data_IF_717310356607
#
_entry.id   IF_717310356607
#
_cell.length_a   1.000
_cell.length_b   1.000
_cell.length_c   1.000
_cell.angle_alpha   90.00
_cell.angle_beta   90.00
_cell.angle_gamma   90.00
#
_symmetry.space_group_name_H-M   'P 1'
#
loop_
_entity.id
_entity.type
_entity.pdbx_description
1 polymer ?
#
# COMPACT_ATOMS: atom_id res chain seq x y z
N UNK A 1 7.36 -6.16 13.74
CA UNK A 1 7.16 -6.85 12.51
C UNK A 1 6.66 -5.91 11.55
N UNK A 2 5.36 -4.90 11.78
CA UNK A 2 5.29 -3.87 10.96
C UNK A 2 6.33 -3.19 10.49
N UNK A 3 7.09 -2.41 11.44
CA UNK A 3 8.43 -1.48 11.39
C UNK A 3 9.20 -2.00 10.03
N UNK A 4 9.60 -3.44 9.90
CA UNK A 4 10.35 -4.02 9.60
C UNK A 4 9.84 -4.37 8.46
N UNK A 5 8.93 -4.73 7.99
CA UNK A 5 7.83 -5.14 6.91
C UNK A 5 8.20 -3.39 6.23
N UNK A 6 7.65 -2.56 6.73
CA UNK A 6 7.67 -0.93 5.71
C UNK A 6 9.19 -1.06 5.60
N UNK A 7 10.53 -1.04 6.36
CA UNK A 7 11.57 -0.79 5.65
C UNK A 7 12.14 -1.80 4.83
N UNK A 8 11.40 -2.85 4.83
CA UNK A 8 11.91 -3.83 3.29
C UNK A 8 11.29 -3.01 2.28
N UNK A 9 9.60 -2.76 2.57
CA UNK A 9 8.96 -2.42 1.37
C UNK A 9 9.54 -0.90 0.78
N UNK A 10 10.03 0.12 1.65
CA UNK A 10 10.89 1.04 1.11
C UNK A 10 12.26 0.60 0.58
N UNK A 11 13.07 0.10 0.89
CA UNK A 11 13.97 -0.95 -0.02
C UNK A 11 13.68 -1.13 -0.91
N UNK A 12 12.26 -2.22 -1.36
CA UNK A 12 12.12 -2.65 -2.31
C UNK A 12 11.52 -1.80 -3.66
N UNK A 13 11.01 -0.57 -3.35
CA UNK A 13 10.55 0.86 -4.16
C UNK A 13 11.63 1.61 -4.50
N UNK A 14 12.64 1.69 -3.81
CA UNK A 14 13.98 2.52 -3.69
C UNK A 14 15.31 1.57 -4.92
N UNK A 15 14.85 0.31 -4.74
CA UNK A 15 15.81 -0.41 -5.99
C UNK A 15 14.91 -0.44 -7.28
N UNK A 16 14.01 -0.08 -7.22
CA UNK A 16 12.93 0.13 -8.54
C UNK A 16 11.70 -0.61 -8.41
N UNK A 17 11.40 -1.16 -7.64
CA UNK A 17 9.89 -1.87 -7.12
C UNK A 17 9.90 -3.27 -8.41
N UNK A 18 8.49 -3.74 -8.29
CA UNK A 18 8.79 -4.37 -9.54
C UNK A 18 9.51 -4.90 -10.79
N UNK A 19 9.56 -5.68 -11.24
CA UNK A 19 10.75 -5.73 -12.69
C UNK A 19 11.85 -5.40 -12.64
N UNK A 20 12.09 -4.36 -10.92
CA UNK A 20 13.85 -4.34 -11.26
C UNK A 20 14.07 -4.77 -9.76
N UNK A 21 13.39 -5.29 -8.75
CA UNK A 21 13.96 -5.49 -7.80
C UNK A 21 13.23 -6.81 -7.67
N UNK A 22 13.92 -7.54 -6.39
CA UNK A 22 13.07 -8.90 -5.39
C UNK A 22 12.42 -8.37 -4.85
N UNK A 23 11.12 -9.04 -4.81
CA UNK A 23 10.20 -9.19 -3.64
C UNK A 23 10.53 -9.75 -2.45
N UNK A 24 11.49 -10.85 -2.75
CA UNK A 24 11.93 -11.61 -1.53
C UNK A 24 12.03 -11.08 -0.13
N UNK A 25 12.67 -9.61 -0.20
CA UNK A 25 12.46 -9.32 1.50
C UNK A 25 11.40 -9.27 1.88
N UNK A 26 10.57 -8.51 0.55
CA UNK A 26 9.00 -8.57 1.50
C UNK A 26 8.12 -10.09 1.67
N UNK A 27 8.86 -10.83 1.00
CA UNK A 27 7.91 -11.92 1.23
C UNK A 27 7.63 -12.53 2.37
N UNK A 28 8.33 -12.64 3.32
CA UNK A 28 8.62 -13.26 4.76
C UNK A 28 7.46 -12.59 5.66
N UNK A 29 7.26 -11.54 5.15
CA UNK A 29 6.36 -10.82 6.56
C UNK A 29 4.93 -10.67 5.80
N UNK A 30 4.50 -11.52 4.95
CA UNK A 30 3.04 -12.01 4.37
C UNK A 30 2.93 -13.59 4.02
N UNK A 31 1.46 -13.35 4.75
CA UNK A 31 0.93 -15.15 4.58
C UNK A 31 1.51 -15.60 3.09
N UNK A 32 1.35 -16.46 2.73
CA UNK A 32 1.19 -17.53 1.25
C UNK A 32 -0.24 -16.79 0.29
N UNK A 33 -1.47 -16.74 1.49
CA UNK A 33 -2.67 -16.26 0.79
C UNK A 33 -3.07 -15.26 1.17
N UNK A 34 -2.51 -14.10 1.56
CA UNK A 34 -2.72 -12.22 1.91
C UNK A 34 -3.72 -11.63 0.86
N UNK A 35 -4.41 -11.35 1.79
CA UNK A 35 -5.30 -10.43 0.67
C UNK A 35 -5.16 -9.16 1.24
N UNK A 36 -4.88 -7.95 0.11
CA UNK A 36 -4.88 -6.92 0.24
C UNK A 36 -6.42 -6.19 -0.16
N UNK A 37 -7.32 -5.66 0.42
CA UNK A 37 -8.56 -5.17 -0.04
C UNK A 37 -8.09 -3.67 -0.06
N UNK A 38 -8.33 -3.32 -1.31
CA UNK A 38 -8.58 -1.89 -1.77
C UNK A 38 -9.95 -1.40 -2.12
N UNK A 39 -10.64 -0.27 -1.68
CA UNK A 39 -11.54 0.33 -2.00
C UNK A 39 -11.78 0.58 -3.79
N UNK A 40 -13.22 -0.09 -3.77
CA UNK A 40 -13.03 -0.27 -5.51
C UNK A 40 -13.10 0.90 -6.31
N UNK A 41 -13.50 2.03 -5.95
CA UNK A 41 -13.82 3.31 -6.65
C UNK A 41 -12.00 3.90 -7.19
N UNK A 42 -11.09 3.47 -6.16
CA UNK A 42 -9.54 3.78 -6.70
C UNK A 42 -9.24 3.20 -7.78
N UNK A 43 -8.38 3.72 -8.52
CA UNK A 43 -7.49 3.99 -9.91
C UNK A 43 -6.76 1.80 -9.56
N UNK A 44 -6.45 1.67 -8.25
CA UNK A 44 -6.11 0.03 -8.04
C UNK A 44 -6.52 -0.68 -6.98
N UNK A 45 -8.27 -0.36 -6.99
CA UNK A 45 -9.49 -0.93 -6.73
C UNK A 45 -9.20 -2.29 -6.28
N UNK A 46 -10.22 -3.21 -5.61
CA UNK A 46 -10.73 -4.68 -5.59
C UNK A 46 -9.42 -4.97 -4.39
N UNK A 47 -9.81 -6.53 -4.50
CA UNK A 47 -8.89 -7.35 -3.66
C UNK A 47 -7.74 -7.86 -4.46
N UNK A 48 -6.48 -7.64 -3.62
CA UNK A 48 -5.21 -8.69 -4.74
C UNK A 48 -4.32 -9.24 -3.53
N UNK A 49 -4.35 -10.43 -4.43
CA UNK A 49 -4.58 -12.16 -3.57
C UNK A 49 -2.87 -12.78 -4.31
N UNK A 50 -2.38 -12.56 -2.85
CA UNK A 50 -1.39 -13.69 -2.56
C UNK A 50 0.10 -12.88 -2.84
N UNK A 51 1.01 -12.92 -3.15
CA UNK A 51 2.78 -12.43 -3.32
C UNK A 51 2.44 -11.75 -4.38
N UNK A 52 1.90 -12.66 -5.80
CA UNK A 52 1.77 -12.17 -7.32
C UNK A 52 0.60 -11.20 -6.84
N UNK A 53 0.16 -11.24 -6.40
CA UNK A 53 -0.98 -10.23 -6.57
C UNK A 53 -0.32 -8.56 -5.80
N UNK A 54 0.43 -8.79 -4.57
CA UNK A 54 1.17 -7.87 -4.41
C UNK A 54 1.84 -7.27 -4.89
N UNK A 55 2.67 -7.91 -5.58
CA UNK A 55 3.65 -7.49 -6.81
C UNK A 55 2.74 -7.15 -8.00
N UNK A 56 1.63 -7.07 -8.30
CA UNK A 56 0.83 -6.66 -9.67
C UNK A 56 0.10 -5.66 -9.02
N UNK A 57 -0.17 -5.44 -7.56
CA UNK A 57 -0.67 -4.13 -6.84
C UNK A 57 0.63 -2.93 -6.85
N UNK A 58 2.02 -3.39 -6.51
CA UNK A 58 2.88 -2.20 -6.60
C UNK A 58 3.18 -2.05 -7.51
N UNK A 59 3.63 -2.35 -8.72
CA UNK A 59 3.59 -1.98 -10.41
C UNK A 59 2.49 -1.27 -10.55
N UNK A 60 1.01 -1.55 -10.19
CA UNK A 60 0.16 -0.36 -10.52
C UNK A 60 0.15 0.72 -9.82
N UNK A 61 0.26 0.80 -8.67
CA UNK A 61 0.76 1.82 -7.66
C UNK A 61 2.37 3.14 -8.20
N UNK A 62 2.84 2.20 -9.41
CA UNK A 62 4.37 3.09 -9.51
C UNK A 62 3.49 3.38 -11.01
N UNK A 63 2.68 2.93 -11.73
CA UNK A 63 1.98 3.57 -12.83
C UNK A 63 1.21 4.43 -12.34
N UNK A 64 0.56 4.52 -11.36
CA UNK A 64 -0.51 5.84 -10.94
C UNK A 64 -0.26 6.72 -10.37
N UNK A 65 1.01 6.46 -9.44
CA UNK A 65 1.62 7.54 -8.23
C UNK A 65 2.94 7.88 -9.36
N UNK A 66 3.31 9.21 -9.37
CA UNK A 66 5.11 9.18 -9.75
C UNK A 66 5.42 9.33 -8.55
N UNK A 67 4.69 10.24 -7.39
CA UNK A 67 5.46 10.08 -6.35
C UNK A 67 4.39 9.71 -5.01
N UNK A 68 4.89 8.78 -3.83
CA UNK A 68 3.76 8.02 -3.06
C UNK A 68 4.22 8.19 -1.65
N UNK A 69 4.44 9.35 -0.78
CA UNK A 69 5.53 9.24 0.16
C UNK A 69 4.51 9.10 1.73
N UNK A 70 4.68 8.09 2.51
CA UNK A 70 4.44 7.97 3.34
C UNK A 70 5.02 8.80 4.56
N UNK A 71 4.57 9.92 4.80
CA UNK A 71 5.31 10.99 5.16
C UNK A 71 5.42 11.29 6.98
N UNK A 72 4.21 10.16 7.73
CA UNK A 72 4.14 10.13 9.20
C UNK A 72 3.36 8.70 9.22
N UNK A 73 3.46 7.77 10.01
CA UNK A 73 3.13 6.67 10.32
C UNK A 73 2.64 6.31 11.95
N UNK A 74 1.17 6.28 12.86
CA UNK A 74 1.29 6.33 13.95
C UNK A 74 0.63 4.74 14.20
N UNK A 75 1.21 3.81 14.99
CA UNK A 75 0.49 2.63 15.24
C UNK A 75 -0.24 2.44 16.37
N UNK A 76 -1.57 2.61 16.25
CA UNK A 76 -2.78 3.07 17.18
C UNK A 76 -3.47 1.71 17.82
N UNK A 77 -2.59 0.40 17.39
CA UNK A 77 -2.73 -0.79 18.16
C UNK A 77 -1.72 -1.71 17.99
N UNK A 78 -1.83 -2.58 18.68
CA UNK A 78 -0.24 -3.29 19.08
C UNK A 78 -0.51 -4.98 19.05
N UNK A 79 -1.87 -5.42 18.65
CA UNK A 79 -2.39 -6.46 18.97
C UNK A 79 -3.12 -6.60 17.56
N UNK A 80 -3.31 -7.65 17.22
CA UNK A 80 -4.31 -8.10 15.77
C UNK A 80 -5.86 -7.79 16.08
N UNK A 81 -6.58 -7.24 15.51
CA UNK A 81 -5.87 -6.02 14.02
C UNK A 81 -5.08 -5.39 15.04
N UNK A 82 -4.48 -5.35 14.04
CA UNK A 82 -3.32 -3.65 14.16
C UNK A 82 -4.07 -2.96 13.26
N UNK A 83 -3.91 -1.86 13.95
CA UNK A 83 -4.33 -0.11 12.84
C UNK A 83 -2.96 0.42 12.93
N UNK A 84 -2.86 0.66 12.01
CA UNK A 84 -1.92 1.82 11.39
C UNK A 84 -2.59 3.69 10.85
N UNK A 85 -2.15 4.14 11.65
CA UNK A 85 -2.49 5.68 10.55
C UNK A 85 -1.15 6.05 10.01
N UNK A 86 -1.71 6.42 8.35
CA UNK A 86 -0.47 7.02 7.72
C UNK A 86 -1.18 8.26 7.14
N UNK A 87 0.24 9.48 6.77
CA UNK A 87 -0.20 10.39 6.35
C UNK A 87 0.01 10.50 5.29
N UNK A 88 0.15 10.33 4.09
CA UNK A 88 0.53 10.48 2.75
C UNK A 88 0.83 11.43 1.87
N UNK A 89 1.69 11.64 1.21
CA UNK A 89 1.76 13.33 0.26
C UNK A 89 2.10 12.15 -1.24
N UNK A 90 1.49 12.60 -2.26
CA UNK A 90 1.30 11.84 -3.62
C UNK A 90 1.14 12.91 -4.50
N UNK A 91 1.74 12.40 -6.10
CA UNK A 91 1.91 13.28 -7.05
C UNK A 91 1.23 12.16 -8.11
N UNK A 92 -0.09 12.34 -8.60
CA UNK A 92 -0.79 11.47 -9.54
C UNK A 92 -0.13 12.09 -11.15
N UNK A 93 0.41 10.60 -11.51
CA UNK A 93 0.94 10.33 -13.04
C UNK A 93 0.34 10.83 -13.68
N UNK A 94 -0.48 10.73 -14.10
CA UNK A 94 -1.56 11.17 -15.14
C UNK A 94 -1.97 12.85 -15.50
N UNK A 95 -1.62 13.28 -13.95
CA UNK A 95 -2.55 14.83 -13.85
C UNK A 95 -1.50 15.92 -13.39
N UNK A 96 -0.47 14.95 -12.71
CA UNK A 96 0.52 15.74 -11.89
C UNK A 96 -0.08 16.52 -10.70
N UNK A 97 -1.31 15.88 -10.45
CA UNK A 97 -2.09 16.77 -9.23
C UNK A 97 -1.18 16.09 -8.05
N UNK A 98 -1.10 17.41 -6.65
CA UNK A 98 -0.45 16.69 -6.09
C UNK A 98 -1.87 16.54 -4.70
N UNK A 99 -1.51 15.63 -3.72
CA UNK A 99 -2.58 15.08 -2.63
C UNK A 99 -1.66 15.28 -1.73
N UNK A 100 -2.51 15.29 -0.29
CA UNK A 100 -1.69 14.96 1.12
C UNK A 100 -3.18 14.04 1.79
N UNK A 101 -3.03 12.86 2.28
CA UNK A 101 -4.41 12.37 2.81
C UNK A 101 -3.86 11.54 3.45
N UNK A 102 -4.99 11.28 4.64
CA UNK A 102 -4.40 10.13 5.84
C UNK A 102 -5.38 9.24 5.13
N UNK A 103 -4.51 7.63 5.53
CA UNK A 103 -5.06 6.33 5.39
C UNK A 103 -5.49 5.60 6.99
N UNK A 104 -6.49 5.24 7.20
CA UNK A 104 -6.18 3.65 8.02
C UNK A 104 -5.75 2.60 7.65
N UNK A 105 -5.43 1.87 8.14
CA UNK A 105 -4.91 0.15 7.45
C UNK A 105 -5.45 -0.54 9.05
N UNK A 106 -6.37 -1.14 8.78
CA UNK A 106 -6.36 -2.63 9.35
C UNK A 106 -5.76 -3.77 9.28
N UNK A 107 -4.45 -4.60 9.92
CA UNK A 107 -3.88 -5.35 9.66
C UNK A 107 -4.20 -6.58 10.25
N UNK A 108 -4.69 -7.84 10.04
CA UNK A 108 -4.57 -9.17 10.38
C UNK A 108 -3.37 -9.89 10.37
N UNK A 109 -2.79 -10.26 11.73
CA UNK A 109 -1.38 -11.05 11.73
C UNK A 109 -1.98 -12.45 12.05
N UNK A 110 -1.54 -13.41 11.27
CA UNK A 110 -1.45 -14.62 11.86
C UNK A 110 0.30 -15.64 11.18
N UNK A 111 0.17 -16.38 12.23
CA UNK A 111 1.19 -16.96 12.44
C UNK A 111 2.06 -16.10 12.37
N UNK A 112 2.43 -15.21 12.91
CA UNK A 112 3.72 -14.15 12.65
C UNK A 112 3.82 -13.21 11.31
N UNK A 113 2.36 -13.97 10.41
CA UNK A 113 2.77 -13.05 8.88
C UNK A 113 1.26 -12.16 8.85
N UNK A 114 1.11 -11.21 8.08
CA UNK A 114 0.46 -10.54 7.64
C UNK A 114 -0.49 -11.48 6.58
N UNK A 115 -1.83 -11.50 7.13
CA UNK A 115 -2.80 -12.68 6.42
C UNK A 115 -3.48 -11.77 5.59
N UNK A 116 -4.03 -10.32 5.82
CA UNK A 116 -5.09 -9.16 5.21
C UNK A 116 -4.73 -8.15 5.89
N UNK A 117 -5.15 -7.30 4.54
CA UNK A 117 -4.84 -5.56 4.80
C UNK A 117 -5.88 -5.04 3.96
N UNK A 118 -6.46 -3.86 4.68
CA UNK A 118 -7.54 -3.17 4.52
C UNK A 118 -7.35 -1.76 4.74
N UNK A 119 -6.73 -1.02 3.65
CA UNK A 119 -6.81 0.25 3.55
C UNK A 119 -8.42 1.59 3.70
N UNK A 120 -7.97 2.36 4.57
CA UNK A 120 -9.41 3.05 4.42
C UNK A 120 -8.93 4.31 4.27
N UNK A 121 -9.55 5.17 3.35
CA UNK A 121 -8.58 6.52 2.65
C UNK A 121 -9.58 7.28 3.20
N UNK A 122 -9.26 8.42 3.80
CA UNK A 122 -9.76 9.45 3.96
C UNK A 122 -10.90 9.74 2.83
N UNK A 123 -10.67 10.08 1.48
CA UNK A 123 -11.18 10.74 0.54
C UNK A 123 -10.60 10.28 -0.77
N UNK A 124 -11.63 8.76 -0.88
CA UNK A 124 -11.37 7.84 -2.47
C UNK A 124 -11.56 8.61 -3.42
N UNK A 125 -12.80 9.79 -3.35
CA UNK A 125 -12.92 10.76 -4.93
C UNK A 125 -12.37 11.15 -4.87
N UNK A 126 -11.41 12.20 -3.98
CA UNK A 126 -10.33 13.12 -4.24
C UNK A 126 -9.33 12.09 -4.99
N UNK A 127 -9.25 11.29 -4.43
CA UNK A 127 -7.63 10.15 -4.68
C UNK A 127 -8.28 9.68 -6.64
N UNK A 128 -9.07 9.39 -6.40
CA UNK A 128 -9.97 9.10 -8.13
C UNK A 128 -9.71 10.11 -8.82
N UNK A 129 -10.57 11.21 -8.73
CA UNK A 129 -10.51 12.43 -9.69
C UNK A 129 -8.56 12.82 -10.14
N UNK A 130 -8.33 12.47 -9.29
CA UNK A 130 -6.71 13.45 -9.17
C UNK A 130 -6.17 12.44 -10.06
N UNK A 131 -6.31 10.97 -9.85
CA UNK A 131 -5.43 10.03 -10.82
C UNK A 131 -6.58 9.97 -12.36
N UNK A 132 -7.60 11.05 -12.60
CA UNK A 132 -8.17 10.71 -13.98
C UNK A 132 -7.62 11.29 -14.81
N UNK A 133 -7.09 10.50 -15.84
CA UNK A 133 -6.43 11.27 -17.12
C UNK A 133 -7.65 12.04 -17.76
N UNK A 134 -7.73 12.81 -18.51
CA UNK A 134 -8.76 13.84 -19.40
C UNK A 134 -8.27 14.58 -20.64
#
# INVERSE_FOLDING_TARGET
>A
MLEGMYAAEAEYLAAGGPGSASFAPLAPFFAHDVVLHQAENLPYGGPWRGHDGLERFFLTMSRTWETFEMVEQEFLSHTSPLVVRTQVRARARATGAELQFPIIQTIIVENGRISEVRPFYWDTAAVAQACSAR
#
